data_IF_387548204308
#
_entry.id   IF_387548204308
#
_cell.length_a   1.000
_cell.length_b   1.000
_cell.length_c   1.000
_cell.angle_alpha   90.00
_cell.angle_beta   90.00
_cell.angle_gamma   90.00
#
_symmetry.space_group_name_H-M   'P 1'
#
loop_
_entity.id
_entity.type
_entity.pdbx_description
1 polymer ?
#
# COMPACT_ATOMS: atom_id res chain seq x y z
N UNK A 1 -17.46 23.37 -18.35
CA UNK A 1 -15.96 22.34 -17.90
C UNK A 1 -14.85 23.47 -17.36
N UNK A 2 -14.73 23.87 -16.16
CA UNK A 2 -13.51 24.42 -15.72
C UNK A 2 -12.78 23.09 -15.41
N UNK A 3 -11.44 23.44 -15.92
CA UNK A 3 -10.24 23.23 -16.33
C UNK A 3 -9.35 23.61 -14.83
N UNK A 4 -9.66 23.04 -13.90
CA UNK A 4 -8.65 22.70 -12.64
C UNK A 4 -7.77 22.71 -12.29
N UNK A 5 -6.52 23.53 -12.05
CA UNK A 5 -5.04 23.48 -11.62
C UNK A 5 -4.52 21.94 -10.95
N UNK A 6 -4.06 21.21 -11.66
CA UNK A 6 -3.51 20.50 -11.09
C UNK A 6 -2.07 21.36 -10.91
N UNK A 7 -1.40 21.10 -9.16
CA UNK A 7 -0.59 21.27 -8.87
C UNK A 7 0.57 21.54 -9.83
N UNK A 8 1.38 22.55 -10.43
CA UNK A 8 2.28 23.13 -11.00
C UNK A 8 3.69 21.89 -10.83
N UNK A 9 3.60 21.15 -11.77
CA UNK A 9 4.98 19.66 -11.51
C UNK A 9 3.93 18.42 -11.43
N UNK A 10 2.64 18.20 -10.89
CA UNK A 10 1.92 17.21 -10.56
C UNK A 10 1.05 16.75 -11.79
N UNK A 11 1.46 16.94 -13.12
CA UNK A 11 0.26 16.81 -14.13
C UNK A 11 0.95 14.94 -14.15
N UNK A 12 0.13 14.42 -15.61
CA UNK A 12 0.05 13.23 -15.63
C UNK A 12 1.63 13.11 -16.57
N UNK A 13 2.77 14.26 -17.21
CA UNK A 13 3.84 14.18 -17.64
C UNK A 13 4.78 14.73 -17.12
N UNK A 14 4.89 15.10 -15.48
CA UNK A 14 5.73 15.27 -14.72
C UNK A 14 5.59 14.29 -13.30
N UNK A 15 4.89 13.04 -13.76
CA UNK A 15 5.11 11.91 -12.95
C UNK A 15 5.90 11.19 -13.08
N UNK A 16 7.45 11.06 -12.69
CA UNK A 16 8.39 10.44 -12.43
C UNK A 16 8.07 8.76 -11.70
N UNK A 17 7.28 8.16 -12.95
CA UNK A 17 7.38 6.71 -12.18
C UNK A 17 8.94 6.30 -11.59
N UNK A 18 8.18 5.40 -10.41
CA UNK A 18 9.24 4.75 -9.62
C UNK A 18 9.94 4.35 -10.34
N UNK A 19 11.20 3.81 -9.79
CA UNK A 19 11.74 2.97 -10.48
C UNK A 19 11.42 1.35 -10.12
N UNK A 20 11.32 -0.08 -11.26
CA UNK A 20 10.65 -1.07 -10.60
C UNK A 20 11.56 -2.00 -9.80
N UNK A 21 11.07 -2.19 -8.87
CA UNK A 21 11.54 -2.67 -7.48
C UNK A 21 10.66 -3.83 -6.59
N UNK A 22 11.76 -4.38 -6.40
CA UNK A 22 11.09 -6.13 -5.75
C UNK A 22 11.92 -5.87 -4.11
N UNK A 23 10.64 -5.86 -3.50
CA UNK A 23 11.14 -5.79 -1.79
C UNK A 23 10.47 -7.14 -0.97
N UNK A 24 11.84 -7.80 -0.59
CA UNK A 24 11.13 -8.95 0.74
C UNK A 24 11.17 -8.78 2.36
N UNK A 25 9.71 -8.64 2.69
CA UNK A 25 10.01 -7.98 3.92
C UNK A 25 9.35 -9.44 4.65
N UNK A 26 9.80 -9.73 5.98
CA UNK A 26 9.41 -10.77 6.74
C UNK A 26 9.15 -10.38 8.04
N UNK A 27 8.01 -10.60 8.80
CA UNK A 27 7.38 -10.37 9.88
C UNK A 27 6.73 -11.08 10.75
N UNK A 28 6.67 -11.13 12.48
CA UNK A 28 6.24 -11.72 13.12
C UNK A 28 4.74 -11.29 13.61
N UNK A 29 4.01 -12.30 13.29
CA UNK A 29 2.86 -11.57 14.26
C UNK A 29 2.60 -12.16 15.72
N UNK A 30 3.05 -11.52 16.29
CA UNK A 30 3.50 -12.13 18.14
C UNK A 30 2.26 -12.98 18.21
N UNK A 31 0.89 -12.11 18.07
CA UNK A 31 -0.30 -12.99 18.88
C UNK A 31 -0.71 -14.64 18.78
N UNK A 32 -0.47 -14.59 17.73
CA UNK A 32 -0.53 -16.27 16.74
C UNK A 32 0.74 -16.94 16.99
N UNK A 33 2.33 -15.76 16.67
CA UNK A 33 3.43 -16.63 16.68
C UNK A 33 3.48 -17.25 15.12
N UNK A 34 2.86 -15.76 14.36
CA UNK A 34 2.89 -16.30 12.55
C UNK A 34 3.81 -15.44 11.73
N UNK A 35 4.88 -16.59 10.94
CA UNK A 35 6.15 -15.83 10.61
C UNK A 35 5.74 -15.77 9.08
N UNK A 36 5.60 -14.55 8.54
CA UNK A 36 4.94 -14.42 7.35
C UNK A 36 5.86 -13.54 6.77
N UNK A 37 6.42 -13.74 5.21
CA UNK A 37 7.60 -13.19 4.48
C UNK A 37 6.26 -12.90 3.16
N UNK A 38 6.48 -11.56 2.95
CA UNK A 38 5.78 -11.08 1.29
C UNK A 38 6.75 -10.84 0.73
N UNK A 39 6.63 -10.58 -0.38
CA UNK A 39 7.15 -10.05 -1.21
C UNK A 39 6.41 -9.20 -2.14
N UNK A 40 6.95 -7.83 -2.47
CA UNK A 40 6.03 -7.01 -3.22
C UNK A 40 7.00 -6.80 -3.90
N UNK A 41 5.94 -6.26 -5.57
CA UNK A 41 6.67 -6.34 -6.66
C UNK A 41 6.04 -4.90 -7.36
N UNK A 42 6.83 -3.59 -6.96
CA UNK A 42 6.48 -2.66 -7.96
C UNK A 42 6.70 -2.27 -9.13
N UNK A 43 5.67 -1.92 -9.79
CA UNK A 43 5.61 -2.25 -11.23
C UNK A 43 4.76 -0.45 -11.67
N UNK A 44 5.50 0.31 -12.42
CA UNK A 44 5.03 1.62 -12.66
C UNK A 44 4.31 1.53 -13.90
N UNK A 45 3.12 2.56 -13.94
CA UNK A 45 2.21 2.26 -14.77
C UNK A 45 1.58 4.12 -15.04
N UNK A 46 1.48 3.99 -16.58
CA UNK A 46 0.89 5.31 -16.89
C UNK A 46 -0.67 5.24 -16.21
N UNK A 47 -1.53 4.88 -15.77
CA UNK A 47 -2.80 5.13 -15.53
C UNK A 47 -3.16 4.97 -13.93
N UNK A 48 -1.97 4.72 -13.31
CA UNK A 48 -1.67 4.69 -11.46
C UNK A 48 -0.82 3.70 -10.92
N UNK A 49 -0.27 3.93 -9.98
CA UNK A 49 0.52 3.16 -9.48
C UNK A 49 0.43 2.09 -9.49
N UNK A 50 0.40 0.79 -9.17
CA UNK A 50 0.11 -0.80 -8.40
C UNK A 50 1.07 -1.27 -8.10
N UNK A 51 1.40 -1.76 -7.17
CA UNK A 51 2.21 -2.77 -6.32
C UNK A 51 1.75 -3.94 -6.16
N UNK A 52 1.71 -5.02 -6.29
CA UNK A 52 1.36 -6.48 -6.13
C UNK A 52 2.08 -7.06 -4.95
N UNK A 53 1.58 -7.71 -4.20
CA UNK A 53 1.95 -8.35 -3.24
C UNK A 53 1.95 -9.88 -3.09
N UNK A 54 2.90 -10.59 -2.67
CA UNK A 54 2.43 -11.89 -2.70
C UNK A 54 3.01 -13.08 -1.46
N UNK A 55 2.73 -13.41 -0.80
CA UNK A 55 3.11 -14.15 0.04
C UNK A 55 4.77 -15.01 -0.51
N UNK A 56 5.61 -14.57 0.63
CA UNK A 56 7.15 -15.80 -0.05
C UNK A 56 6.79 -17.41 -0.12
N UNK A 57 6.96 -18.06 -1.28
CA UNK A 57 6.55 -19.64 -0.96
C UNK A 57 7.52 -20.08 -0.29
N UNK A 58 8.96 -19.94 0.04
CA UNK A 58 9.47 -20.20 1.22
C UNK A 58 9.05 -20.13 2.70
N UNK A 59 8.07 -19.19 2.78
CA UNK A 59 7.29 -18.86 4.25
C UNK A 59 6.22 -20.23 3.86
N UNK A 60 6.41 -21.51 4.94
CA UNK A 60 5.36 -22.68 5.17
C UNK A 60 4.82 -22.07 6.48
N UNK A 61 3.94 -21.48 6.81
CA UNK A 61 3.16 -22.15 7.93
C UNK A 61 1.89 -22.29 7.95
N UNK A 62 1.36 -23.12 9.33
CA UNK A 62 0.80 -23.96 9.14
C UNK A 62 -0.72 -23.13 8.96
N UNK A 63 -0.98 -22.07 8.96
CA UNK A 63 -2.84 -21.04 9.29
C UNK A 63 -2.67 -20.26 8.04
N UNK A 64 -1.74 -19.87 7.06
CA UNK A 64 -1.56 -19.08 5.85
C UNK A 64 -0.87 -19.49 4.97
N UNK A 65 -1.95 -20.25 4.56
CA UNK A 65 -1.35 -21.52 2.86
C UNK A 65 -0.79 -20.62 1.76
N UNK A 66 -1.19 -18.96 1.33
CA UNK A 66 -0.97 -18.80 0.29
C UNK A 66 -1.59 -16.37 0.61
N UNK A 67 -1.16 -15.79 -0.11
CA UNK A 67 -1.74 -14.37 0.14
C UNK A 67 -0.95 -13.67 -1.21
N UNK A 68 -1.89 -13.36 -1.44
CA UNK A 68 -1.97 -12.02 -3.12
C UNK A 68 -2.73 -11.03 -3.30
N UNK A 69 -1.84 -9.50 -3.23
CA UNK A 69 -2.41 -8.73 -3.34
C UNK A 69 -2.18 -7.63 -4.30
N UNK A 70 -2.77 -6.49 -4.12
CA UNK A 70 -2.38 -5.17 -4.97
C UNK A 70 -2.89 -4.05 -4.37
N UNK A 71 -1.91 -3.35 -4.17
CA UNK A 71 -2.52 -2.10 -4.14
C UNK A 71 -2.55 -0.86 -5.28
N UNK A 72 -3.27 -0.27 -5.46
CA UNK A 72 -3.43 0.51 -6.07
C UNK A 72 -4.24 2.44 -5.71
N UNK A 73 -3.81 3.17 -6.05
CA UNK A 73 -3.48 4.48 -5.88
C UNK A 73 -4.61 5.47 -6.93
N UNK A 74 -5.63 5.90 -6.43
CA UNK A 74 -6.31 7.03 -7.18
C UNK A 74 -6.36 8.49 -6.54
N UNK A 75 -6.73 9.03 -7.75
CA UNK A 75 -7.51 10.68 -7.06
C UNK A 75 -8.26 10.45 -6.42
N UNK A 76 -8.62 11.18 -5.49
CA UNK A 76 -9.31 11.06 -4.28
C UNK A 76 -10.76 11.45 -5.04
N UNK A 77 -11.68 10.87 -4.86
CA UNK A 77 -12.90 10.91 -5.97
C UNK A 77 -13.72 11.67 -5.03
N UNK A 78 -14.51 12.79 -6.02
CA UNK A 78 -14.93 13.76 -5.45
C UNK A 78 -14.04 15.30 -5.34
N UNK A 79 -13.00 15.20 -6.12
CA UNK A 79 -12.20 16.55 -6.17
C UNK A 79 -11.10 16.91 -5.48
N UNK A 80 -11.55 16.40 -3.87
CA UNK A 80 -10.83 16.51 -2.94
C UNK A 80 -9.23 17.25 -3.16
N UNK A 81 -8.37 18.06 -3.37
CA UNK A 81 -7.35 18.20 -3.52
C UNK A 81 -6.32 18.00 -2.21
N UNK A 82 -5.65 17.61 -2.93
CA UNK A 82 -4.52 16.92 -1.92
C UNK A 82 -4.47 15.62 -0.92
N UNK A 83 -5.40 15.10 -1.40
CA UNK A 83 -5.87 13.62 -1.39
C UNK A 83 -5.56 12.59 -2.38
N UNK A 84 -5.56 11.49 -1.55
CA UNK A 84 -5.05 10.36 -2.76
C UNK A 84 -6.24 9.35 -2.02
N UNK A 85 -6.79 8.64 -2.63
CA UNK A 85 -7.31 7.10 -2.12
C UNK A 85 -6.31 6.02 -2.75
N UNK A 86 -6.36 5.35 -1.65
CA UNK A 86 -5.64 4.20 -1.60
C UNK A 86 -6.53 2.41 -1.36
N UNK A 87 -6.30 1.96 -2.50
CA UNK A 87 -7.16 0.70 -2.30
C UNK A 87 -6.17 -0.69 -1.92
N UNK A 88 -6.67 -1.45 -1.34
CA UNK A 88 -5.96 -2.91 -0.66
C UNK A 88 -6.85 -3.66 -1.40
N UNK A 89 -6.73 -4.46 -2.20
CA UNK A 89 -7.37 -5.78 -2.80
C UNK A 89 -6.15 -6.77 -2.59
N UNK A 90 -6.92 -7.88 -1.89
CA UNK A 90 -6.10 -9.27 -1.63
C UNK A 90 -6.83 -10.09 -1.29
N UNK A 91 -6.32 -11.31 -1.47
CA UNK A 91 -6.89 -12.33 -1.40
C UNK A 91 -5.77 -13.35 -0.13
N UNK A 92 -6.48 -14.00 0.35
CA UNK A 92 -5.76 -14.98 1.88
C UNK A 92 -6.30 -15.95 1.62
N UNK A 93 -5.03 -17.10 1.04
CA UNK A 93 -5.66 -18.70 1.69
C UNK A 93 -5.10 -18.91 3.03
N UNK A 94 -6.44 -19.40 3.92
CA UNK A 94 -6.08 -19.71 4.83
C UNK A 94 -6.61 -21.54 5.20
N UNK A 95 -5.52 -22.04 6.30
CA UNK A 95 -5.63 -23.09 6.92
C UNK A 95 -7.57 -23.46 6.91
N UNK A 96 -7.80 -24.49 6.64
CA UNK A 96 -9.37 -25.06 7.16
C UNK A 96 -9.38 -25.36 8.05
N UNK A 97 -8.40 -26.00 8.87
CA UNK A 97 -8.15 -25.99 10.88
C UNK A 97 -7.89 -25.16 11.72
N UNK A 98 -8.38 -23.86 10.96
CA UNK A 98 -8.49 -22.20 11.31
C UNK A 98 -9.87 -22.33 12.02
N UNK A 99 -10.43 -21.62 13.34
CA UNK A 99 -11.91 -21.82 13.52
C UNK A 99 -12.13 -20.11 12.46
N UNK A 100 -13.78 -20.47 12.17
CA UNK A 100 -13.61 -19.30 11.28
C UNK A 100 -14.05 -17.84 12.20
N UNK A 101 -13.99 -18.01 13.27
CA UNK A 101 -13.90 -16.44 13.95
C UNK A 101 -12.49 -16.01 14.10
N UNK A 102 -11.56 -16.39 13.94
CA UNK A 102 -10.23 -16.48 13.85
C UNK A 102 -9.93 -15.33 12.58
N UNK A 103 -10.67 -15.81 11.20
CA UNK A 103 -10.60 -15.44 10.16
C UNK A 103 -11.56 -14.12 9.83
N UNK A 104 -12.71 -14.21 10.41
CA UNK A 104 -13.57 -12.94 10.53
C UNK A 104 -12.85 -11.71 11.47
N UNK A 105 -11.92 -12.39 12.54
CA UNK A 105 -11.06 -11.22 12.96
C UNK A 105 -10.02 -10.46 12.38
N UNK A 106 -9.62 -11.53 11.48
CA UNK A 106 -8.56 -10.79 10.11
C UNK A 106 -9.34 -10.33 9.22
N UNK A 107 -10.33 -10.14 8.83
CA UNK A 107 -10.79 -9.32 7.84
C UNK A 107 -11.69 -8.54 8.34
N UNK A 108 -12.32 -8.15 9.53
CA UNK A 108 -12.63 -7.04 10.21
C UNK A 108 -11.77 -6.62 10.79
N UNK A 109 -11.32 -6.82 11.26
CA UNK A 109 -10.38 -6.12 12.02
C UNK A 109 -8.54 -6.08 12.18
N UNK A 110 -8.28 -6.88 11.94
CA UNK A 110 -6.78 -7.05 11.67
C UNK A 110 -6.28 -6.07 10.32
N UNK A 111 -6.86 -6.62 9.01
CA UNK A 111 -6.59 -6.02 8.28
C UNK A 111 -6.86 -4.55 7.73
N UNK A 112 -8.28 -4.01 8.65
CA UNK A 112 -7.76 -2.24 8.51
C UNK A 112 -6.75 -1.86 9.57
N UNK A 113 -6.42 -2.23 10.87
CA UNK A 113 -5.30 -2.00 11.87
C UNK A 113 -4.42 -2.62 10.91
N UNK A 114 -3.58 -3.29 10.20
CA UNK A 114 -2.50 -3.07 9.61
C UNK A 114 -2.37 -2.24 8.49
N UNK A 115 -3.44 -1.55 8.39
CA UNK A 115 -3.07 -0.45 6.95
C UNK A 115 -3.55 0.75 7.64
N UNK A 116 -3.27 0.96 9.09
CA UNK A 116 -3.49 2.16 9.62
C UNK A 116 -2.24 3.13 10.00
N UNK A 117 -1.00 2.35 9.70
CA UNK A 117 0.35 3.43 9.85
C UNK A 117 0.84 3.73 8.27
N UNK A 118 -0.23 3.21 6.64
CA UNK A 118 -0.01 3.81 5.63
C UNK A 118 -0.69 5.70 5.85
N UNK A 119 -0.98 6.17 6.27
CA UNK A 119 -1.68 7.30 6.38
C UNK A 119 -0.52 8.51 6.81
N UNK A 120 -0.53 8.12 8.46
CA UNK A 120 1.14 8.76 9.26
C UNK A 120 2.16 9.47 8.45
N UNK A 121 2.20 8.00 7.68
CA UNK A 121 3.77 7.60 6.94
C UNK A 121 4.05 8.55 5.85
N UNK A 122 2.80 8.12 4.80
CA UNK A 122 2.73 8.95 3.77
C UNK A 122 2.44 10.40 4.18
N UNK A 123 1.84 11.06 5.18
CA UNK A 123 1.79 12.32 5.16
C UNK A 123 2.72 13.02 5.66
N UNK A 124 3.96 12.33 6.35
CA UNK A 124 5.14 13.17 6.95
C UNK A 124 6.22 12.87 5.72
N UNK A 125 5.77 11.67 4.67
CA UNK A 125 7.19 11.81 3.25
C UNK A 125 6.41 13.17 2.83
N UNK A 126 5.15 13.38 2.57
CA UNK A 126 4.35 14.07 1.39
C UNK A 126 5.40 15.23 2.05
N UNK A 127 5.10 15.46 3.52
CA UNK A 127 5.35 16.80 4.40
C UNK A 127 7.14 17.40 3.45
N UNK A 128 8.07 16.13 3.87
CA UNK A 128 9.25 16.13 3.43
C UNK A 128 9.66 16.37 2.14
N UNK A 129 9.07 15.67 1.07
CA UNK A 129 9.52 15.55 -0.23
C UNK A 129 8.21 17.29 -1.25
N UNK A 130 7.36 17.55 -0.68
CA UNK A 130 6.26 17.98 -1.46
C UNK A 130 6.45 19.78 -0.67
N UNK A 131 7.01 20.03 0.50
CA UNK A 131 7.27 21.18 0.90
C UNK A 131 8.17 22.01 0.10
N UNK A 132 7.92 23.47 -0.46
CA UNK A 132 8.87 24.18 -1.10
C UNK A 132 9.68 24.76 -0.31
N UNK A 133 11.30 23.80 -1.23
CA UNK A 133 12.90 24.67 -0.23
C UNK A 133 12.14 25.92 -0.30
N UNK A 134 12.26 26.82 0.75
CA UNK A 134 12.45 27.85 0.94
C UNK A 134 13.79 28.38 0.35
N UNK A 135 13.79 28.68 -0.95
CA UNK A 135 15.09 29.71 -1.31
C UNK A 135 15.58 30.70 -0.49
N UNK A 136 16.58 30.44 0.45
CA UNK A 136 17.16 31.06 0.94
C UNK A 136 18.10 32.25 0.36
N UNK A 137 17.47 33.44 -0.46
CA UNK A 137 17.93 34.05 -1.14
C UNK A 137 17.75 34.97 -0.42
N UNK A 138 19.27 35.62 0.33
CA UNK A 138 19.14 36.86 0.86
C UNK A 138 20.38 37.61 0.21
#
# INVERSE_FOLDING_TARGET
VHARSVLPGTGRETRHYGTPSVTRAAFVLSKFRLNIAAIHTYTPHPDGDYMEFTLDPSCTNMVLKGAKGTWYTEEAPEGREGFTRVYLLCEVQISRALPSFIVDYAADRAMPRATSWLRPQVEAAADLWLKPKVNGDN
#
